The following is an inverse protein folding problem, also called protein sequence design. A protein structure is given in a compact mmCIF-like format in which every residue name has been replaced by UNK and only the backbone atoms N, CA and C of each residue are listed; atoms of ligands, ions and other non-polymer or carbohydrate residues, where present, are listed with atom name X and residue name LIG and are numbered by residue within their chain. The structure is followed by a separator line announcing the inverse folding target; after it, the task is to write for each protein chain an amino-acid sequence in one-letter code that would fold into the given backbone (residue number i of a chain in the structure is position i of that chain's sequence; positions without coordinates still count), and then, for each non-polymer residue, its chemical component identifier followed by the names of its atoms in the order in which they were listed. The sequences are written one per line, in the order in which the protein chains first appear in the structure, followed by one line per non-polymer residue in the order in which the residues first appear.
data_IF_762467297782
#
_entry.id   IF_762467297782
#
_cell.length_a   1.000
_cell.length_b   1.000
_cell.length_c   1.000
_cell.angle_alpha   90.00
_cell.angle_beta   90.00
_cell.angle_gamma   90.00
#
_symmetry.space_group_name_H-M   'P 1'
#
loop_
_entity.id
_entity.type
_entity.pdbx_description
1 polymer ?
#
# COMPACT_ATOMS: atom_id res chain seq x y z
N UNK A 1 -15.00 7.08 -0.09
CA UNK A 1 -14.02 8.17 0.39
C UNK A 1 -12.57 7.80 0.45
N UNK A 2 -11.66 8.95 -0.39
CA UNK A 2 -10.62 8.14 -0.33
C UNK A 2 -9.82 8.70 0.38
N UNK A 3 -8.38 8.24 0.64
CA UNK A 3 -7.09 9.19 1.82
C UNK A 3 -6.43 9.07 0.87
N UNK A 4 -5.54 10.06 1.33
CA UNK A 4 -4.09 10.68 0.54
C UNK A 4 -2.93 10.62 1.60
N UNK A 5 -2.12 10.37 1.08
CA UNK A 5 -0.98 10.00 2.32
C UNK A 5 0.19 11.33 1.67
N UNK A 6 0.97 11.68 2.60
CA UNK A 6 1.72 12.60 2.03
C UNK A 6 2.58 12.12 1.00
N UNK A 7 3.26 13.49 0.08
CA UNK A 7 4.16 13.32 -1.45
C UNK A 7 5.08 12.54 -1.21
N UNK A 8 5.59 11.79 -1.24
CA UNK A 8 7.08 10.93 -1.75
C UNK A 8 8.01 11.57 -2.47
N UNK A 9 8.84 11.91 -2.02
CA UNK A 9 10.23 11.94 -3.78
C UNK A 9 10.78 10.56 -3.59
N UNK A 10 11.36 10.06 -4.84
CA UNK A 10 11.19 8.87 -5.53
C UNK A 10 12.67 8.14 -4.55
N UNK A 11 13.19 8.88 -3.73
CA UNK A 11 14.55 8.56 -3.37
C UNK A 11 14.36 8.44 -2.09
N UNK A 12 13.21 8.74 -1.80
CA UNK A 12 13.24 8.64 0.19
C UNK A 12 12.07 7.40 -0.19
N UNK A 13 12.46 6.14 1.21
CA UNK A 13 12.03 5.00 2.17
C UNK A 13 11.11 5.59 3.08
N UNK A 14 9.71 5.21 2.87
CA UNK A 14 8.82 5.99 4.08
C UNK A 14 7.69 4.55 4.45
N UNK A 15 7.59 5.14 5.78
CA UNK A 15 6.46 4.45 6.67
C UNK A 15 5.26 4.77 6.24
N UNK A 16 4.24 4.16 5.38
CA UNK A 16 2.78 4.78 5.51
C UNK A 16 1.97 3.53 6.33
N UNK A 17 0.89 4.10 6.43
CA UNK A 17 0.36 3.17 7.56
C UNK A 17 -1.44 3.71 7.36
N UNK A 18 -2.37 2.40 7.87
CA UNK A 18 -3.68 2.92 7.59
C UNK A 18 -4.21 2.47 8.94
N UNK A 19 -4.76 2.95 9.81
CA UNK A 19 -5.35 2.99 11.49
C UNK A 19 -6.85 1.98 11.12
N UNK A 20 -7.01 0.98 11.31
CA UNK A 20 -8.36 0.35 11.01
C UNK A 20 -8.98 0.20 12.60
N UNK A 21 -8.36 0.70 13.68
CA UNK A 21 -9.01 0.90 15.18
C UNK A 21 -10.91 1.31 15.06
N UNK A 22 -10.83 2.39 14.31
CA UNK A 22 -12.70 2.47 14.55
C UNK A 22 -13.53 1.38 14.12
N UNK A 23 -13.24 0.87 12.89
CA UNK A 23 -13.54 -0.33 12.01
C UNK A 23 -13.47 -1.53 13.10
N UNK A 24 -12.82 -1.79 13.47
CA UNK A 24 -12.42 -3.52 14.38
C UNK A 24 -13.42 -3.27 15.46
N UNK A 25 -13.23 -2.26 16.30
CA UNK A 25 -14.15 -2.39 17.30
C UNK A 25 -13.11 -3.25 18.61
N UNK A 26 -14.12 -4.71 18.97
CA UNK A 26 -12.78 -5.64 19.41
C UNK A 26 -11.85 -6.77 18.69
N UNK A 27 -12.11 -6.65 17.18
CA UNK A 27 -11.58 -7.30 16.99
C UNK A 27 -10.13 -6.78 16.27
N UNK A 28 -9.50 -7.65 16.31
CA UNK A 28 -7.72 -7.49 15.39
C UNK A 28 -7.33 -7.77 14.31
N UNK A 29 -6.61 -7.16 13.84
CA UNK A 29 -5.87 -7.07 12.40
C UNK A 29 -5.52 -8.78 12.36
N UNK A 30 -5.61 -9.65 11.80
CA UNK A 30 -5.17 -11.24 11.34
C UNK A 30 -4.10 -10.98 10.01
N UNK A 31 -4.55 -10.30 9.07
CA UNK A 31 -3.99 -10.50 7.98
C UNK A 31 -4.44 -9.41 6.94
N UNK A 32 -3.22 -8.38 6.41
CA UNK A 32 -3.24 -7.66 5.63
C UNK A 32 -2.54 -7.72 4.12
N UNK A 33 -3.20 -7.58 3.00
CA UNK A 33 -2.60 -7.80 1.76
C UNK A 33 -2.94 -5.96 1.03
N UNK A 34 -1.46 -5.84 0.35
CA UNK A 34 -1.70 -4.28 -0.16
C UNK A 34 -1.74 -4.67 -1.74
N UNK A 35 -1.99 -3.82 -2.47
CA UNK A 35 -2.40 -3.67 -3.81
C UNK A 35 -2.29 -2.55 -4.22
N UNK A 36 -1.62 -2.42 -5.36
CA UNK A 36 -1.39 -1.23 -5.94
C UNK A 36 -1.49 -1.01 -7.56
N UNK A 37 -2.50 0.29 -7.87
CA UNK A 37 -2.61 0.37 -9.12
C UNK A 37 -2.17 1.71 -9.72
N UNK A 38 -1.94 1.93 -10.82
CA UNK A 38 -1.80 3.71 -11.19
C UNK A 38 -2.04 3.17 -13.17
N UNK A 39 -1.93 4.32 -13.62
CA UNK A 39 -2.46 4.53 -14.77
C UNK A 39 -2.52 3.72 -16.27
N UNK A 40 -1.53 2.80 -15.72
CA UNK A 40 -1.04 1.62 -17.02
C UNK A 40 -1.11 0.36 -16.11
N UNK A 41 -1.40 -0.05 -15.09
CA UNK A 41 -1.76 -0.95 -14.51
C UNK A 41 -2.97 -1.16 -13.50
N UNK A 42 -4.16 -2.47 -13.58
CA UNK A 42 -5.14 -2.14 -12.96
C UNK A 42 -3.91 -2.90 -11.40
N UNK A 43 -5.48 -3.52 -10.34
CA UNK A 43 -4.92 -3.66 -9.21
C UNK A 43 -4.17 -4.80 -9.13
N UNK A 44 -2.99 -4.45 -8.26
CA UNK A 44 -2.03 -5.25 -8.45
C UNK A 44 -1.33 -6.12 -6.64
N UNK A 45 -1.11 -6.70 -6.47
CA UNK A 45 -0.60 -7.28 -5.09
C UNK A 45 0.79 -6.95 -4.75
N UNK A 46 0.96 -6.25 -4.04
CA UNK A 46 2.10 -6.12 -4.23
C UNK A 46 3.08 -6.45 -2.49
N UNK A 47 3.42 -7.52 -3.06
CA UNK A 47 4.31 -8.04 -1.75
C UNK A 47 5.36 -7.63 -0.90
N UNK A 48 5.24 -7.73 -0.11
CA UNK A 48 6.70 -7.45 0.85
C UNK A 48 8.20 -8.04 -0.03
N UNK A 49 8.94 -7.37 -0.50
CA UNK A 49 10.33 -7.62 -1.48
C UNK A 49 10.05 -7.23 -2.97
N UNK A 50 8.48 -7.07 -2.82
CA UNK A 50 8.43 -6.99 -4.70
C UNK A 50 8.20 -5.15 -5.12
N UNK A 51 9.13 -5.22 -5.96
CA UNK A 51 8.32 -3.70 -6.93
C UNK A 51 7.56 -4.12 -7.62
N UNK A 52 6.95 -3.22 -8.51
CA UNK A 52 5.92 -2.96 -9.06
C UNK A 52 6.62 -3.79 -10.64
N UNK A 53 7.44 -3.90 -10.88
CA UNK A 53 7.68 -3.86 -12.32
C UNK A 53 7.43 -5.97 -12.27
N UNK A 54 8.32 -6.11 -11.14
CA UNK A 54 8.24 -7.78 -10.98
C UNK A 54 7.63 -8.28 -10.17
N UNK A 55 5.83 -7.69 -9.52
CA UNK A 55 4.66 -8.03 -9.49
C UNK A 55 3.60 -8.15 -10.68
N UNK A 56 3.81 -7.44 -11.65
CA UNK A 56 3.26 -6.76 -12.39
C UNK A 56 3.73 -7.92 -13.31
N UNK A 57 4.46 -8.84 -13.03
CA UNK A 57 5.07 -10.10 -14.08
C UNK A 57 5.65 -9.29 -15.80
N UNK A 58 6.05 -8.33 -15.07
CA UNK A 58 6.77 -7.21 -16.51
C UNK A 58 6.17 -6.61 -16.91
N UNK A 59 4.60 -6.32 -16.57
CA UNK A 59 3.73 -5.64 -17.39
C UNK A 59 3.70 -3.96 -17.77
N UNK A 60 4.93 -3.67 -16.82
CA UNK A 60 4.95 -2.17 -16.54
C UNK A 60 6.34 -2.36 -15.39
N UNK A 61 7.22 -1.83 -16.64
CA UNK A 61 8.61 -1.02 -15.56
C UNK A 61 8.15 0.02 -14.73
N UNK A 62 8.05 -0.26 -12.99
CA UNK A 62 8.03 0.89 -12.35
C UNK A 62 8.77 0.67 -10.85
N UNK A 63 9.12 1.41 -10.00
CA UNK A 63 10.18 1.27 -9.17
C UNK A 63 9.60 1.26 -7.94
N UNK A 64 8.45 1.59 -7.85
CA UNK A 64 7.38 1.53 -6.51
C UNK A 64 7.81 0.02 -6.03
N UNK A 65 8.41 0.18 -4.41
CA UNK A 65 8.70 -1.31 -3.53
C UNK A 65 8.32 -1.20 -2.78
N UNK A 66 7.35 -2.28 -2.49
CA UNK A 66 7.41 -2.81 -0.87
C UNK A 66 8.41 -3.57 -0.14
N UNK A 67 9.58 -2.56 0.64
CA UNK A 67 10.05 -3.12 1.13
C UNK A 67 9.82 -3.97 2.29
N UNK A 68 9.44 -3.86 3.38
CA UNK A 68 8.66 -4.55 4.07
C UNK A 68 7.27 -4.23 4.48
N UNK A 69 6.51 -4.77 5.52
CA UNK A 69 4.84 -4.72 5.66
C UNK A 69 5.14 -5.55 6.82
N UNK A 70 4.27 -4.62 7.97
CA UNK A 70 4.18 -5.08 8.82
C UNK A 70 2.52 -4.80 9.69
N UNK A 71 2.17 -5.34 10.66
CA UNK A 71 0.54 -4.74 11.34
C UNK A 71 0.98 -4.97 13.01
N UNK A 72 -0.04 -4.15 13.62
CA UNK A 72 -0.59 -4.46 14.81
C UNK A 72 -1.91 -5.02 14.68
N UNK A 73 -2.06 -4.92 16.09
CA UNK A 73 -3.53 -5.42 16.32
C UNK A 73 -4.38 -4.65 15.74
N UNK A 74 -4.24 -2.94 15.29
CA UNK A 74 -5.17 -2.08 14.67
C UNK A 74 -4.75 -1.22 13.12
N UNK A 75 -3.60 -1.50 13.50
CA UNK A 75 -2.90 -0.61 12.49
C UNK A 75 -1.71 -1.26 11.47
N UNK A 76 -1.92 -0.93 9.83
CA UNK A 76 -1.29 -1.72 8.78
C UNK A 76 -0.16 -0.81 8.55
N UNK A 77 0.82 -1.03 8.60
CA UNK A 77 2.13 -0.56 7.93
C UNK A 77 2.78 -0.87 6.37
N UNK A 78 3.15 -0.16 5.55
CA UNK A 78 3.67 -0.61 4.87
C UNK A 78 4.99 0.34 4.32
N UNK A 79 6.66 -0.17 4.13
CA UNK A 79 7.51 0.58 4.21
C UNK A 79 7.73 0.81 2.65
N UNK A 80 7.75 1.85 1.98
CA UNK A 80 7.70 2.19 0.56
C UNK A 80 9.01 2.49 0.19
N UNK A 81 9.40 1.80 -1.16
CA UNK A 81 10.89 2.80 -1.32
C UNK A 81 10.50 3.07 -3.22
N UNK A 82 11.35 4.33 -3.91
CA UNK A 82 11.47 4.31 -5.11
C UNK A 82 10.07 5.03 -5.46
N UNK A 83 9.58 4.47 -6.80
CA UNK A 83 8.77 5.35 -7.21
C UNK A 83 9.05 5.94 -8.68
N UNK A 84 8.06 6.63 -9.62
CA UNK A 84 8.16 7.27 -11.01
C UNK A 84 7.61 8.36 -10.74
N UNK A 85 8.74 9.51 -10.74
CA UNK A 85 8.46 10.87 -9.95
C UNK A 85 7.04 11.46 -11.18
N UNK A 86 6.15 12.07 -10.53
CA UNK A 86 5.10 12.72 -11.06
C UNK A 86 4.06 12.01 -11.14
N UNK A 87 4.41 10.59 -10.81
CA UNK A 87 3.20 9.48 -10.90
C UNK A 87 2.06 9.48 -9.73
N UNK A 88 0.80 9.13 -9.55
CA UNK A 88 0.30 8.60 -8.74
C UNK A 88 -0.26 7.52 -8.95
N UNK A 89 -0.20 6.59 -7.31
CA UNK A 89 -0.25 5.70 -7.35
C UNK A 89 -1.60 5.15 -6.23
N UNK A 90 -2.27 4.65 -6.44
CA UNK A 90 -3.64 4.10 -6.04
C UNK A 90 -3.24 3.00 -5.17
N UNK A 91 -3.23 2.77 -3.97
CA UNK A 91 -2.81 1.84 -3.12
C UNK A 91 -4.46 1.52 -2.76
N UNK A 92 -4.24 0.35 -2.12
CA UNK A 92 -5.54 -0.39 -1.53
C UNK A 92 -5.03 -1.55 -0.17
N UNK A 93 -5.65 -1.46 0.75
CA UNK A 93 -5.25 -2.12 2.33
C UNK A 93 -6.20 -2.95 2.49
N UNK A 94 -6.08 -4.31 1.68
CA UNK A 94 -7.31 -5.36 2.00
C UNK A 94 -7.00 -5.66 3.40
N UNK A 95 -7.52 -5.60 4.66
CA UNK A 95 -7.41 -6.63 5.53
C UNK A 95 -8.80 -7.93 6.04
N UNK A 96 -8.39 -8.45 7.15
CA UNK A 96 -8.74 -9.88 7.29
C UNK A 96 -8.64 -9.77 8.67
N UNK A 97 -9.82 -9.51 9.65
CA UNK A 97 -10.15 -9.39 10.78
C UNK A 97 -9.92 -10.55 11.56
N UNK A 98 -9.84 -11.11 12.92
CA UNK A 98 -9.99 -11.94 13.95
C UNK A 98 -11.18 -13.04 13.74
N UNK A 99 -12.32 -12.10 13.24
CA UNK A 99 -13.54 -12.57 13.13
C UNK A 99 -13.63 -13.18 11.68
N UNK A 100 -12.98 -13.30 10.73
CA UNK A 100 -13.07 -13.11 9.44
C UNK A 100 -13.48 -12.39 8.38
N UNK A 101 -13.85 -11.20 9.00
CA UNK A 101 -14.58 -10.06 8.21
C UNK A 101 -13.40 -9.15 7.02
N UNK A 102 -13.65 -9.22 6.35
CA UNK A 102 -12.93 -8.39 4.90
C UNK A 102 -13.37 -7.01 5.02
N UNK A 103 -12.23 -6.43 4.70
CA UNK A 103 -12.52 -4.88 4.25
C UNK A 103 -11.17 -4.29 3.89
N UNK A 104 -11.63 -2.98 2.90
CA UNK A 104 -10.91 -2.37 2.14
C UNK A 104 -10.86 -1.05 2.68
N UNK A 105 -9.45 -0.54 2.17
CA UNK A 105 -9.26 0.90 2.15
C UNK A 105 -8.37 1.65 1.42
N UNK A 106 -8.84 2.23 0.28
CA UNK A 106 -8.10 2.96 -0.74
C UNK A 106 -7.43 4.51 -0.55
N UNK A 107 -6.13 4.49 -0.47
CA UNK A 107 -5.27 5.91 -0.51
C UNK A 107 -4.48 6.44 -1.58
N UNK A 108 -4.31 7.33 -1.85
CA UNK A 108 -3.95 8.07 -2.70
C UNK A 108 -2.19 8.12 -2.19
N UNK A 109 -1.32 7.80 -3.25
CA UNK A 109 0.01 8.48 -2.92
C UNK A 109 0.69 8.69 -4.28
N UNK A 110 1.51 10.28 -4.03
CA UNK A 110 1.90 10.86 -5.32
C UNK A 110 3.55 10.55 -4.92
N UNK A 111 3.85 10.41 -5.65
CA UNK A 111 5.66 10.35 -5.94
C UNK A 111 5.69 11.61 -7.00
N UNK A 112 6.96 12.54 -6.09
CA UNK A 112 7.14 13.89 -6.64
C UNK A 112 8.23 14.26 -6.03
N UNK A 113 9.50 14.70 -6.91
CA UNK A 113 11.03 15.24 -6.51
C UNK A 113 10.73 16.24 -5.64
N UNK A 114 11.11 15.93 -4.62
CA UNK A 114 11.15 17.60 -3.84
C UNK A 114 12.17 18.79 -3.64
#
# INVERSE_FOLDING_TARGET
MSYRWPIKDKDETLDYSVDWSRFLDTATLASVVWHVKTDSIGKTVLAAGQDLTTASGGSVTDSIQNVAQTNTDTVATINLAGGVNNREYTFTCTMTDSTSSVAERTIKLRVREK
#
